data_IF_425898446557
#
_entry.id   IF_425898446557
#
_cell.length_a   1.000
_cell.length_b   1.000
_cell.length_c   1.000
_cell.angle_alpha   90.00
_cell.angle_beta   90.00
_cell.angle_gamma   90.00
#
_symmetry.space_group_name_H-M   'P 1'
#
loop_
_entity.id
_entity.type
_entity.pdbx_description
1 polymer ?
#
# COMPACT_ATOMS: atom_id res chain seq x y z
N UNK A 1 8.72 -2.89 -42.50
CA UNK A 1 10.22 -4.39 -42.06
C UNK A 1 10.24 -4.12 -40.36
N UNK A 2 9.53 -4.93 -39.81
CA UNK A 2 9.74 -4.73 -38.63
C UNK A 2 10.78 -5.78 -37.52
N UNK A 3 11.87 -5.23 -36.70
CA UNK A 3 12.83 -5.80 -36.47
C UNK A 3 12.62 -6.03 -34.90
N UNK A 4 12.07 -7.33 -34.82
CA UNK A 4 12.17 -7.50 -33.09
C UNK A 4 13.55 -8.34 -32.70
N UNK A 5 13.74 -7.17 -31.61
CA UNK A 5 14.56 -7.59 -30.63
C UNK A 5 14.41 -8.45 -29.74
N UNK A 6 14.99 -9.57 -29.73
CA UNK A 6 14.77 -10.32 -29.11
C UNK A 6 16.31 -10.21 -27.80
N UNK A 7 15.31 -10.36 -26.53
CA UNK A 7 16.00 -10.12 -25.15
C UNK A 7 16.26 -11.86 -24.73
N UNK A 8 17.88 -12.34 -24.77
CA UNK A 8 18.06 -13.53 -24.41
C UNK A 8 18.55 -13.54 -22.73
N UNK A 9 17.74 -14.17 -21.98
CA UNK A 9 17.59 -14.61 -20.70
C UNK A 9 19.09 -15.32 -20.28
N UNK A 10 20.02 -14.75 -20.31
CA UNK A 10 21.49 -15.85 -19.59
C UNK A 10 21.16 -16.21 -18.35
N UNK A 11 20.88 -17.41 -17.87
CA UNK A 11 21.13 -17.73 -16.53
C UNK A 11 22.34 -18.13 -16.28
N UNK A 12 23.06 -17.12 -15.22
CA UNK A 12 24.32 -17.08 -14.74
C UNK A 12 24.35 -17.94 -13.48
N UNK A 13 25.51 -18.86 -13.21
CA UNK A 13 25.11 -19.87 -12.22
C UNK A 13 26.01 -18.77 -10.80
N UNK A 14 24.98 -19.43 -9.33
CA UNK A 14 25.44 -18.62 -8.36
C UNK A 14 27.11 -18.96 -7.76
N UNK A 15 28.11 -18.39 -8.27
CA UNK A 15 29.86 -18.23 -7.69
C UNK A 15 29.43 -17.72 -6.34
N UNK A 16 29.49 -17.62 -5.04
CA UNK A 16 29.96 -17.53 -3.84
C UNK A 16 31.67 -16.65 -3.68
N UNK A 17 31.28 -15.52 -3.92
CA UNK A 17 32.37 -14.70 -4.35
C UNK A 17 31.92 -13.70 -2.85
N UNK A 18 32.74 -14.01 -1.57
CA UNK A 18 32.70 -12.69 -0.45
C UNK A 18 33.04 -11.57 -0.96
N UNK A 19 32.20 -10.85 -1.22
CA UNK A 19 32.04 -9.39 -1.59
C UNK A 19 32.93 -8.43 -0.47
N UNK A 20 33.63 -7.78 -0.16
CA UNK A 20 34.34 -6.78 0.78
C UNK A 20 33.40 -6.21 1.07
N UNK A 21 33.09 -6.34 2.82
CA UNK A 21 32.51 -5.25 3.57
C UNK A 21 33.05 -3.69 2.79
N UNK A 22 31.73 -3.33 2.13
CA UNK A 22 32.19 -1.49 1.83
C UNK A 22 32.43 -0.84 2.90
N UNK A 23 33.41 -1.12 3.62
CA UNK A 23 33.39 0.16 5.05
C UNK A 23 32.71 1.06 4.85
N UNK A 24 32.04 1.24 5.66
CA UNK A 24 31.19 2.78 6.04
C UNK A 24 32.35 3.68 6.39
N UNK A 25 33.09 4.22 5.18
CA UNK A 25 33.78 5.18 5.21
C UNK A 25 33.04 6.70 6.13
N UNK A 26 32.99 6.82 7.21
CA UNK A 26 32.97 7.81 8.02
C UNK A 26 34.32 8.74 8.09
N UNK A 27 34.74 8.92 6.77
CA UNK A 27 35.59 10.09 6.67
C UNK A 27 35.19 10.98 6.18
N UNK A 28 35.46 12.29 6.60
CA UNK A 28 35.74 14.19 6.07
C UNK A 28 34.45 14.64 5.05
N UNK A 29 33.28 15.08 6.01
CA UNK A 29 32.55 16.07 5.32
C UNK A 29 33.12 16.44 3.72
N UNK A 30 31.83 16.19 2.78
CA UNK A 30 32.31 16.54 1.70
C UNK A 30 31.15 15.12 0.47
N UNK A 31 30.18 15.88 -0.12
CA UNK A 31 29.06 15.48 -0.74
C UNK A 31 29.84 15.39 -2.14
N UNK A 32 30.76 13.81 -2.61
CA UNK A 32 31.70 14.02 -3.59
C UNK A 32 31.29 14.00 -4.92
N UNK A 33 31.78 14.75 -6.13
CA UNK A 33 31.67 14.82 -6.76
C UNK A 33 31.50 13.41 -7.72
N UNK A 34 30.39 13.10 -8.59
CA UNK A 34 30.48 11.76 -9.55
C UNK A 34 30.88 11.92 -10.98
N UNK A 35 30.56 13.48 -11.09
CA UNK A 35 30.75 13.65 -12.66
C UNK A 35 31.01 15.05 -12.73
N UNK A 36 31.78 15.80 -14.36
CA UNK A 36 31.87 16.85 -14.44
C UNK A 36 31.53 16.78 -16.21
N UNK A 37 30.68 17.71 -16.29
CA UNK A 37 30.42 18.05 -17.66
C UNK A 37 30.48 19.64 -17.67
N UNK A 38 31.42 19.74 -18.86
CA UNK A 38 31.25 21.27 -19.33
C UNK A 38 32.36 22.35 -17.67
N UNK A 39 32.89 21.49 -16.67
CA UNK A 39 33.30 22.01 -15.68
C UNK A 39 32.10 21.76 -14.79
N UNK A 40 30.70 21.96 -15.15
CA UNK A 40 30.10 21.81 -13.89
C UNK A 40 29.98 20.15 -13.17
N UNK A 41 29.58 20.24 -11.62
CA UNK A 41 30.19 19.02 -10.77
C UNK A 41 28.14 18.26 -11.13
N UNK A 42 28.53 17.12 -10.74
CA UNK A 42 27.56 16.61 -10.65
C UNK A 42 27.57 15.63 -8.95
N UNK A 43 27.28 15.95 -7.99
CA UNK A 43 27.36 15.21 -6.86
C UNK A 43 26.72 14.17 -6.34
N UNK A 44 26.97 13.16 -5.78
CA UNK A 44 26.48 11.84 -5.47
C UNK A 44 25.20 12.13 -4.84
N UNK A 45 24.77 13.46 -3.79
CA UNK A 45 23.50 14.05 -3.06
C UNK A 45 22.51 13.89 -4.44
N UNK A 46 22.91 14.27 -5.47
CA UNK A 46 22.08 14.92 -6.30
C UNK A 46 21.33 13.69 -6.95
N UNK A 47 22.45 12.59 -7.48
CA UNK A 47 21.77 10.86 -8.22
C UNK A 47 21.24 10.56 -6.77
N UNK A 48 20.95 10.74 -5.84
CA UNK A 48 20.61 10.21 -4.94
C UNK A 48 18.84 10.49 -4.46
N UNK A 49 19.40 11.87 -4.53
CA UNK A 49 17.52 12.63 -4.73
C UNK A 49 16.82 12.21 -6.02
N UNK A 50 17.72 11.89 -7.28
CA UNK A 50 16.86 11.33 -8.14
C UNK A 50 16.23 10.07 -8.01
N UNK A 51 17.11 9.21 -7.31
CA UNK A 51 16.35 7.65 -7.03
C UNK A 51 15.08 7.75 -5.83
N UNK A 52 15.43 8.67 -4.98
CA UNK A 52 14.07 8.94 -4.36
C UNK A 52 13.36 9.77 -4.96
N UNK A 53 12.50 10.18 -5.92
CA UNK A 53 11.81 11.01 -6.45
C UNK A 53 11.48 9.70 -7.68
N UNK A 54 11.97 8.79 -7.25
CA UNK A 54 11.35 6.97 -7.75
C UNK A 54 10.51 7.28 -7.20
N UNK A 55 8.84 6.60 -8.20
CA UNK A 55 7.76 5.77 -7.51
C UNK A 55 8.38 4.98 -6.67
N UNK A 56 7.65 3.89 -6.16
CA UNK A 56 8.03 2.85 -5.10
C UNK A 56 8.17 1.44 -5.54
N UNK A 57 7.71 1.42 -7.37
CA UNK A 57 8.29 0.61 -7.35
C UNK A 57 9.73 0.35 -7.81
N UNK A 58 10.43 1.17 -8.10
CA UNK A 58 11.88 1.63 -8.53
C UNK A 58 12.53 1.89 -7.41
N UNK A 59 11.81 1.80 -6.30
CA UNK A 59 12.45 2.23 -4.64
C UNK A 59 12.67 0.66 -4.36
N UNK A 60 12.21 -0.70 -5.16
CA UNK A 60 12.48 -2.13 -4.51
C UNK A 60 13.59 -2.60 -5.57
N UNK A 61 14.45 -1.72 -6.68
CA UNK A 61 15.56 -1.78 -7.07
C UNK A 61 16.62 -1.64 -5.97
N UNK A 62 17.68 -2.14 -6.35
CA UNK A 62 18.94 -1.49 -5.58
C UNK A 62 19.22 -0.32 -6.34
N UNK A 63 20.01 0.47 -5.46
CA UNK A 63 20.46 1.84 -5.69
C UNK A 63 21.00 1.58 -6.31
N UNK A 64 22.40 0.93 -6.25
CA UNK A 64 23.70 0.43 -7.20
C UNK A 64 22.97 -0.21 -8.51
N UNK A 65 22.37 -0.53 -8.68
CA UNK A 65 21.58 -0.68 -10.39
C UNK A 65 20.83 0.39 -10.86
N UNK A 66 19.91 1.66 -10.74
CA UNK A 66 19.51 2.52 -10.69
C UNK A 66 20.55 3.80 -10.82
N UNK A 67 21.69 3.93 -9.73
CA UNK A 67 22.49 4.63 -9.94
C UNK A 67 23.72 5.30 -11.37
N UNK A 68 23.76 4.25 -12.06
CA UNK A 68 24.91 4.87 -13.50
C UNK A 68 24.05 5.16 -14.62
N UNK A 69 22.37 4.78 -14.47
CA UNK A 69 21.84 5.18 -15.45
C UNK A 69 21.06 6.40 -15.45
N UNK A 70 20.76 7.10 -14.05
CA UNK A 70 20.07 7.91 -13.65
C UNK A 70 21.32 8.82 -13.36
N UNK A 71 22.46 8.87 -13.32
CA UNK A 71 23.67 9.48 -13.40
C UNK A 71 24.37 9.95 -15.09
N UNK A 72 24.06 8.44 -15.80
CA UNK A 72 24.07 9.34 -17.27
C UNK A 72 23.40 9.85 -17.69
N UNK A 73 21.57 9.80 -17.43
CA UNK A 73 20.51 10.47 -17.81
C UNK A 73 21.18 12.20 -16.97
N UNK A 74 21.35 12.18 -16.29
CA UNK A 74 21.84 14.10 -15.60
C UNK A 74 22.75 14.77 -16.38
N UNK A 75 23.86 13.60 -17.28
CA UNK A 75 24.95 14.26 -18.02
C UNK A 75 24.34 14.25 -19.32
N UNK A 76 23.76 13.49 -19.78
CA UNK A 76 23.43 13.80 -20.82
C UNK A 76 22.21 15.43 -20.49
N UNK A 77 20.96 15.27 -19.60
CA UNK A 77 20.18 16.74 -19.81
C UNK A 77 21.20 18.03 -19.60
N UNK A 78 22.39 17.91 -18.84
CA UNK A 78 23.34 18.73 -18.57
C UNK A 78 23.62 19.44 -19.85
N UNK A 79 23.78 18.33 -20.91
CA UNK A 79 24.71 18.82 -21.93
C UNK A 79 23.50 19.33 -22.97
N UNK A 80 22.41 18.70 -22.78
CA UNK A 80 21.12 19.29 -24.05
C UNK A 80 20.87 20.53 -23.23
N UNK A 81 20.54 20.81 -21.89
CA UNK A 81 20.11 22.33 -21.41
C UNK A 81 21.15 23.28 -21.80
N UNK A 82 22.90 22.67 -21.65
CA UNK A 82 23.56 23.85 -22.25
C UNK A 82 23.08 24.24 -23.45
N UNK A 83 22.90 23.45 -24.36
CA UNK A 83 22.82 23.59 -25.89
C UNK A 83 21.55 24.94 -25.79
N UNK A 84 20.16 24.42 -25.25
CA UNK A 84 19.04 25.37 -24.96
C UNK A 84 19.55 26.92 -24.40
N UNK A 85 20.38 26.53 -23.49
CA UNK A 85 21.10 27.85 -22.54
C UNK A 85 22.06 28.74 -23.59
N UNK A 86 22.78 28.17 -25.08
CA UNK A 86 23.29 28.93 -25.34
C UNK A 86 22.22 29.58 -26.88
N UNK A 87 21.42 28.93 -26.99
CA UNK A 87 20.17 29.24 -27.33
C UNK A 87 19.22 30.70 -27.09
N UNK A 88 19.55 30.47 -25.46
CA UNK A 88 18.63 31.59 -24.77
C UNK A 88 17.28 31.06 -24.46
N UNK A 89 17.22 29.84 -24.76
CA UNK A 89 15.73 28.97 -24.54
C UNK A 89 15.02 29.32 -22.96
N UNK A 90 16.08 29.28 -22.08
CA UNK A 90 15.37 30.23 -21.12
C UNK A 90 14.45 31.67 -20.64
N UNK A 91 14.69 32.24 -21.98
CA UNK A 91 14.03 33.51 -22.30
C UNK A 91 12.73 33.10 -22.50
N UNK A 92 12.50 31.94 -23.56
CA UNK A 92 11.72 31.54 -23.76
C UNK A 92 10.38 31.96 -23.41
N UNK A 93 8.48 32.00 -23.93
CA UNK A 93 7.59 32.25 -22.82
C UNK A 93 7.25 30.51 -22.67
N UNK A 94 7.44 29.89 -23.44
CA UNK A 94 7.28 28.60 -22.56
C UNK A 94 7.69 28.10 -21.29
N UNK A 95 9.53 28.07 -21.82
CA UNK A 95 9.85 27.76 -20.15
C UNK A 95 9.50 28.97 -18.88
N UNK A 96 9.18 30.35 -18.96
CA UNK A 96 8.72 31.01 -18.26
C UNK A 96 7.46 30.42 -17.59
N UNK A 97 6.89 30.03 -18.41
CA UNK A 97 5.63 29.84 -18.04
C UNK A 97 5.56 28.20 -17.48
N UNK A 98 6.33 27.52 -17.51
CA UNK A 98 6.54 26.32 -17.18
C UNK A 98 7.20 26.28 -16.10
N UNK A 99 7.90 26.76 -15.66
CA UNK A 99 8.44 27.61 -14.30
C UNK A 99 7.76 28.10 -13.42
N UNK A 100 6.98 28.98 -13.56
CA UNK A 100 6.00 29.88 -13.05
C UNK A 100 4.88 28.81 -12.41
N UNK A 101 4.17 27.76 -13.64
CA UNK A 101 4.03 26.69 -12.88
C UNK A 101 4.06 25.39 -11.76
N UNK A 102 5.42 25.14 -12.13
CA UNK A 102 6.40 24.50 -11.12
C UNK A 102 6.30 25.19 -10.27
N UNK A 103 6.71 26.43 -9.59
CA UNK A 103 7.33 27.15 -9.05
C UNK A 103 5.77 27.42 -7.92
N UNK A 104 4.78 27.82 -8.16
CA UNK A 104 3.54 27.56 -7.84
C UNK A 104 3.17 26.51 -7.06
N UNK A 105 3.23 25.85 -7.80
CA UNK A 105 3.15 23.72 -7.35
C UNK A 105 3.64 23.88 -6.47
N UNK A 106 5.20 23.97 -6.28
CA UNK A 106 6.23 23.52 -4.87
C UNK A 106 5.97 24.39 -3.86
N UNK A 107 5.63 26.12 -3.97
CA UNK A 107 4.85 26.72 -3.16
C UNK A 107 4.10 26.45 -2.45
N UNK A 108 3.10 25.84 -3.11
CA UNK A 108 1.87 25.33 -2.39
C UNK A 108 1.90 23.76 -1.64
N UNK A 109 3.12 23.31 -2.14
CA UNK A 109 3.08 21.72 -1.34
C UNK A 109 3.90 22.42 -0.49
N UNK A 110 5.20 23.11 -0.17
CA UNK A 110 5.61 23.78 1.05
C UNK A 110 4.54 24.26 2.06
N UNK A 111 4.02 25.06 1.76
CA UNK A 111 3.08 25.80 2.65
C UNK A 111 2.09 24.63 2.82
N UNK A 112 1.29 23.76 2.52
CA UNK A 112 0.56 22.59 2.73
C UNK A 112 1.29 22.13 3.96
N UNK A 113 2.22 21.29 3.36
CA UNK A 113 3.44 20.94 4.56
C UNK A 113 3.83 21.31 6.09
N UNK A 114 4.27 22.56 5.76
CA UNK A 114 4.89 23.76 6.83
C UNK A 114 3.60 23.94 7.77
N UNK A 115 2.32 23.86 7.08
CA UNK A 115 1.15 24.57 7.88
C UNK A 115 0.51 22.92 8.89
N UNK A 116 0.29 21.87 7.98
CA UNK A 116 -0.15 21.00 8.57
C UNK A 116 0.60 19.96 9.20
N UNK A 117 1.87 19.41 8.63
CA UNK A 117 2.40 18.31 9.54
C UNK A 117 2.67 18.59 10.57
N UNK A 118 3.19 20.13 11.27
CA UNK A 118 3.52 20.02 12.51
C UNK A 118 2.02 20.15 13.59
N UNK A 119 0.82 20.20 12.70
CA UNK A 119 -0.46 20.01 13.85
C UNK A 119 -0.90 18.71 13.93
N UNK A 120 -0.12 17.98 13.30
CA UNK A 120 -0.37 16.29 13.46
C UNK A 120 0.35 15.27 14.69
N UNK A 121 0.01 16.01 16.12
CA UNK A 121 0.82 15.55 16.99
C UNK A 121 0.63 14.07 17.63
N UNK A 122 1.32 13.49 18.70
CA UNK A 122 1.34 11.96 19.02
C UNK A 122 -0.17 12.29 19.77
N UNK A 123 -0.36 12.69 20.45
CA UNK A 123 -1.62 12.93 20.93
C UNK A 123 -2.95 13.11 20.34
N UNK A 124 -3.06 14.08 19.40
CA UNK A 124 -3.91 14.01 17.93
C UNK A 124 -4.05 12.43 17.43
N UNK A 125 -3.05 11.59 17.70
CA UNK A 125 -2.75 10.42 16.57
C UNK A 125 -3.19 9.33 17.37
N UNK A 126 -3.67 9.62 19.02
CA UNK A 126 -3.74 8.58 20.24
C UNK A 126 -5.34 9.30 20.30
N UNK A 127 -5.94 10.33 20.23
CA UNK A 127 -7.14 10.67 20.14
C UNK A 127 -7.89 9.90 19.13
N UNK A 128 -7.75 9.85 18.25
CA UNK A 128 -8.47 9.61 17.10
C UNK A 128 -8.50 7.77 16.88
N UNK A 129 -7.12 7.61 17.73
CA UNK A 129 -7.10 5.93 17.76
C UNK A 129 -8.01 5.75 18.86
N UNK A 130 -8.16 6.19 20.48
CA UNK A 130 -9.33 6.02 21.00
C UNK A 130 -10.61 6.64 20.57
N UNK A 131 -10.67 7.20 19.88
CA UNK A 131 -12.51 7.46 19.03
C UNK A 131 -12.77 6.11 18.08
N UNK A 132 -11.77 5.89 17.40
CA UNK A 132 -11.76 4.37 16.18
C UNK A 132 -11.94 3.01 17.09
N UNK A 133 -11.37 3.05 18.26
CA UNK A 133 -11.21 1.79 18.96
C UNK A 133 -12.72 1.96 20.09
N UNK A 134 -13.06 2.95 20.30
CA UNK A 134 -14.08 2.98 21.09
C UNK A 134 -15.68 2.69 20.02
N UNK A 135 -15.44 3.17 19.26
CA UNK A 135 -16.63 2.30 17.61
C UNK A 135 -16.18 1.40 17.17
N UNK A 136 -15.18 0.94 17.31
CA UNK A 136 -15.06 -0.88 16.75
C UNK A 136 -15.55 -1.53 17.30
N UNK A 137 -16.28 -2.52 16.82
CA UNK A 137 -17.22 -3.61 16.84
C UNK A 137 -16.68 -4.77 16.79
N UNK A 138 -16.48 -5.53 18.31
CA UNK A 138 -16.09 -6.88 18.24
C UNK A 138 -16.65 -7.64 17.52
N UNK A 139 -16.29 -8.41 16.04
CA UNK A 139 -16.79 -9.70 15.53
C UNK A 139 -16.62 -10.96 16.01
N UNK A 140 -16.85 -12.08 15.67
CA UNK A 140 -16.31 -13.16 16.20
C UNK A 140 -15.29 -13.93 15.34
N UNK A 141 -14.40 -14.42 16.06
CA UNK A 141 -13.31 -15.16 15.17
C UNK A 141 -13.04 -16.53 15.77
N UNK A 142 -12.67 -17.14 14.77
CA UNK A 142 -12.52 -18.48 14.84
C UNK A 142 -11.02 -19.11 14.23
N UNK A 143 -10.41 -19.37 15.16
CA UNK A 143 -8.80 -20.25 14.56
C UNK A 143 -9.14 -21.54 14.17
N UNK A 144 -8.80 -21.91 13.14
CA UNK A 144 -8.82 -23.00 12.50
C UNK A 144 -8.02 -23.80 11.80
N UNK A 145 -7.55 -25.04 11.66
CA UNK A 145 -6.49 -25.84 10.58
C UNK A 145 -7.46 -26.10 9.39
N UNK A 146 -6.89 -26.19 8.41
CA UNK A 146 -7.79 -27.07 7.42
C UNK A 146 -6.50 -28.11 6.84
N UNK A 147 -7.34 -29.21 5.79
CA UNK A 147 -6.71 -29.85 4.87
C UNK A 147 -7.69 -29.54 3.73
N UNK A 148 -6.90 -28.43 2.71
CA UNK A 148 -7.35 -29.25 1.23
C UNK A 148 -6.75 -30.33 0.29
N UNK A 149 -7.90 -30.81 -0.12
CA UNK A 149 -8.29 -31.24 -1.08
C UNK A 149 -8.82 -31.86 -2.23
N UNK A 150 -8.23 -32.00 -3.46
CA UNK A 150 -9.29 -32.07 -4.75
C UNK A 150 -10.69 -32.69 -4.62
N UNK A 151 -10.69 -34.07 -4.28
CA UNK A 151 -11.86 -34.84 -4.34
C UNK A 151 -12.03 -35.50 -2.68
N UNK A 152 -13.42 -35.73 -3.05
CA UNK A 152 -14.27 -36.14 -1.66
C UNK A 152 -14.06 -36.96 -1.00
N UNK A 153 -12.97 -38.46 -1.90
CA UNK A 153 -12.93 -39.29 -1.73
C UNK A 153 -11.34 -39.49 -0.86
N UNK A 154 -9.98 -38.66 -1.38
CA UNK A 154 -9.03 -38.37 -0.50
C UNK A 154 -9.39 -37.23 0.55
N UNK A 155 -10.35 -36.93 0.86
CA UNK A 155 -10.77 -35.97 2.22
C UNK A 155 -11.27 -37.14 2.99
N UNK A 156 -12.04 -38.25 2.94
CA UNK A 156 -12.81 -38.76 3.10
C UNK A 156 -11.80 -40.07 3.94
N UNK A 157 -10.98 -40.23 3.12
CA UNK A 157 -9.53 -41.12 3.61
C UNK A 157 -8.46 -40.20 4.78
N UNK A 158 -8.60 -39.26 4.61
CA UNK A 158 -7.75 -38.43 5.63
C UNK A 158 -8.28 -38.27 6.80
N UNK A 159 -10.02 -37.63 6.92
CA UNK A 159 -11.02 -38.06 8.04
C UNK A 159 -10.56 -39.54 8.55
N UNK A 160 -10.89 -40.36 8.19
CA UNK A 160 -10.58 -41.80 8.81
C UNK A 160 -8.97 -41.53 9.15
N UNK A 161 -8.02 -41.43 8.56
CA UNK A 161 -6.81 -41.45 9.23
C UNK A 161 -6.92 -40.19 10.64
N UNK A 162 -7.24 -39.13 10.24
CA UNK A 162 -7.39 -38.91 11.86
C UNK A 162 -8.42 -38.76 13.26
N UNK A 163 -9.47 -39.88 12.43
CA UNK A 163 -10.38 -40.51 13.72
C UNK A 163 -9.01 -41.85 13.87
N UNK A 164 -8.21 -42.49 13.36
CA UNK A 164 -7.54 -43.48 13.75
C UNK A 164 -6.29 -43.31 14.60
N UNK A 165 -6.25 -41.51 14.86
CA UNK A 165 -5.35 -40.99 15.40
C UNK A 165 -3.96 -40.51 15.00
N UNK A 166 -4.35 -40.37 13.93
CA UNK A 166 -3.22 -39.45 13.12
C UNK A 166 -2.94 -37.94 13.14
N UNK A 167 -1.99 -37.49 13.00
CA UNK A 167 -1.61 -36.03 13.15
C UNK A 167 -2.09 -35.15 12.32
N UNK A 168 -3.31 -34.10 12.73
CA UNK A 168 -3.33 -33.16 11.63
C UNK A 168 -2.68 -32.36 11.32
N UNK A 169 -1.76 -31.98 11.71
CA UNK A 169 -0.55 -30.90 11.26
C UNK A 169 0.35 -31.96 9.83
N UNK A 170 0.38 -32.68 10.53
CA UNK A 170 1.44 -33.48 9.83
C UNK A 170 0.65 -33.78 8.62
N UNK A 171 -0.45 -34.72 8.29
CA UNK A 171 -1.27 -34.60 7.17
C UNK A 171 -1.53 -33.47 6.45
N UNK A 172 -1.66 -32.56 7.23
CA UNK A 172 -1.99 -31.29 6.31
C UNK A 172 -0.33 -30.92 5.55
N UNK A 173 0.95 -31.04 6.35
CA UNK A 173 2.02 -30.64 5.46
C UNK A 173 2.02 -32.09 4.61
N UNK A 174 1.75 -33.07 4.22
CA UNK A 174 1.91 -34.00 3.37
C UNK A 174 0.54 -33.92 2.27
N UNK A 175 -0.76 -33.93 2.60
CA UNK A 175 -1.55 -33.85 1.35
C UNK A 175 -1.94 -32.48 0.98
N UNK A 176 -1.94 -31.31 1.84
CA UNK A 176 -2.85 -30.37 1.09
C UNK A 176 -2.20 -29.62 0.20
N UNK A 177 -3.28 -29.11 -0.38
CA UNK A 177 -3.08 -28.20 -1.48
C UNK A 177 -3.24 -26.98 -1.51
N UNK A 178 -3.13 -26.84 -0.58
CA UNK A 178 -2.66 -25.53 0.00
C UNK A 178 -1.75 -24.91 0.59
N UNK A 179 -0.42 -24.77 -0.70
CA UNK A 179 0.39 -24.34 -0.22
C UNK A 179 0.83 -23.07 0.64
N UNK A 180 -0.20 -22.30 1.05
CA UNK A 180 -0.04 -20.90 2.14
C UNK A 180 0.01 -21.57 3.45
N UNK A 181 -0.60 -22.79 4.23
CA UNK A 181 -0.99 -23.38 5.11
C UNK A 181 -0.74 -24.52 5.55
N UNK A 182 -0.33 -25.07 4.46
CA UNK A 182 0.30 -26.61 4.47
C UNK A 182 1.50 -26.53 5.27
N UNK A 183 2.61 -26.13 5.11
CA UNK A 183 3.94 -26.05 5.82
C UNK A 183 3.60 -25.69 7.25
N UNK A 184 2.75 -24.85 7.78
CA UNK A 184 2.61 -24.71 8.98
C UNK A 184 1.35 -25.59 9.69
N UNK A 185 1.17 -26.65 9.22
CA UNK A 185 0.11 -27.73 9.64
C UNK A 185 -1.17 -27.35 9.30
N UNK A 186 -1.60 -26.28 8.12
CA UNK A 186 -2.95 -26.37 8.00
C UNK A 186 -3.59 -24.82 8.64
N UNK A 187 -2.75 -24.46 9.59
CA UNK A 187 -2.66 -22.89 10.39
C UNK A 187 -3.40 -21.67 9.66
N UNK A 188 -4.73 -21.74 9.63
CA UNK A 188 -5.39 -20.58 9.02
C UNK A 188 -5.15 -19.35 9.81
N UNK A 189 -4.84 -19.12 11.10
CA UNK A 189 -4.82 -18.18 12.06
C UNK A 189 -6.63 -17.78 12.62
N UNK A 190 -6.35 -16.38 12.73
CA UNK A 190 -7.66 -16.07 13.14
C UNK A 190 -8.61 -15.22 11.84
N UNK A 191 -9.69 -15.74 11.74
CA UNK A 191 -10.29 -14.92 10.83
C UNK A 191 -11.88 -14.58 10.92
N UNK A 192 -12.16 -13.75 10.53
CA UNK A 192 -14.00 -13.93 11.04
C UNK A 192 -15.25 -13.94 9.47
N UNK A 193 -16.54 -14.54 9.78
CA UNK A 193 -16.59 -15.04 8.51
C UNK A 193 -16.63 -14.63 7.17
N UNK A 194 -16.71 -13.69 7.44
CA UNK A 194 -16.33 -12.73 5.94
C UNK A 194 -15.07 -12.59 5.19
N UNK A 195 -14.32 -13.20 6.03
CA UNK A 195 -12.76 -13.04 5.40
C UNK A 195 -13.08 -15.02 4.83
N UNK A 196 -13.37 -15.82 5.24
CA UNK A 196 -13.44 -17.37 4.10
C UNK A 196 -14.48 -17.25 3.17
N UNK A 197 -14.77 -18.17 1.97
CA UNK A 197 -15.42 -18.80 1.43
C UNK A 197 -16.66 -19.30 2.33
N UNK A 198 -17.66 -18.75 1.75
CA UNK A 198 -19.38 -18.79 2.91
C UNK A 198 -19.47 -20.64 3.16
N UNK A 199 -19.35 -21.75 2.23
CA UNK A 199 -19.26 -22.75 2.93
C UNK A 199 -18.45 -22.86 4.34
N UNK A 200 -16.95 -22.94 3.98
CA UNK A 200 -16.13 -22.63 4.79
C UNK A 200 -16.47 -22.10 6.65
N UNK A 201 -16.81 -21.03 6.11
CA UNK A 201 -17.01 -20.16 7.37
C UNK A 201 -18.18 -20.45 7.68
N UNK A 202 -19.51 -20.97 6.98
CA UNK A 202 -20.68 -21.80 8.00
C UNK A 202 -20.05 -23.07 8.68
N UNK A 203 -19.34 -23.82 7.97
CA UNK A 203 -18.91 -25.02 8.61
C UNK A 203 -17.64 -24.27 10.20
N UNK A 204 -16.93 -23.70 9.79
CA UNK A 204 -16.19 -23.70 11.28
C UNK A 204 -17.03 -22.82 12.47
N UNK A 205 -17.60 -21.86 11.63
CA UNK A 205 -18.41 -21.50 13.11
C UNK A 205 -19.19 -21.99 13.30
N UNK A 206 -20.17 -23.00 12.88
CA UNK A 206 -20.75 -24.03 13.72
C UNK A 206 -19.96 -24.78 14.92
N UNK A 207 -18.96 -25.32 14.26
CA UNK A 207 -17.94 -26.40 14.90
C UNK A 207 -17.36 -25.87 16.36
N UNK A 208 -17.52 -26.39 17.66
CA UNK A 208 -17.05 -26.33 18.88
C UNK A 208 -15.13 -25.89 18.75
N UNK A 209 -14.79 -25.58 19.72
CA UNK A 209 -13.17 -25.75 19.47
C UNK A 209 -13.12 -26.84 19.84
N UNK A 210 -11.85 -27.29 19.46
CA UNK A 210 -11.66 -28.68 19.39
C UNK A 210 -11.92 -29.78 18.42
N UNK A 211 -12.90 -29.48 17.69
CA UNK A 211 -14.27 -30.73 17.00
C UNK A 211 -13.40 -30.53 15.68
N UNK A 212 -13.19 -31.15 14.93
CA UNK A 212 -12.66 -31.60 13.37
C UNK A 212 -14.23 -31.92 12.95
N UNK A 213 -14.26 -31.44 11.76
CA UNK A 213 -15.43 -31.18 10.53
C UNK A 213 -15.64 -33.27 10.46
N UNK A 214 -17.16 -33.42 10.79
CA UNK A 214 -17.36 -34.75 10.48
C UNK A 214 -17.31 -35.36 9.14
N UNK A 215 -17.51 -34.48 8.28
CA UNK A 215 -17.90 -34.21 6.88
C UNK A 215 -16.84 -33.02 6.32
N UNK A 216 -16.68 -33.90 4.82
CA UNK A 216 -15.51 -32.86 3.76
C UNK A 216 -16.48 -31.72 3.69
N UNK A 217 -15.78 -30.29 3.69
CA UNK A 217 -16.09 -29.33 3.59
C UNK A 217 -16.53 -28.67 1.35
N UNK A 218 -17.35 -28.96 1.05
CA UNK A 218 -16.89 -28.98 -0.19
C UNK A 218 -17.04 -26.79 -0.75
N UNK A 219 -15.98 -26.76 -1.34
CA UNK A 219 -16.17 -25.16 -2.09
C UNK A 219 -15.48 -25.63 -3.41
N UNK A 220 -15.48 -23.78 -3.95
CA UNK A 220 -15.00 -24.17 -5.46
C UNK A 220 -13.32 -24.59 -5.79
N UNK A 221 -12.81 -24.53 -4.25
CA UNK A 221 -11.38 -25.03 -4.40
C UNK A 221 -11.23 -26.32 -4.15
N UNK A 222 -12.22 -27.07 -3.62
CA UNK A 222 -12.21 -28.54 -3.41
C UNK A 222 -12.96 -28.76 -2.18
N UNK A 223 -12.74 -30.01 -1.59
CA UNK A 223 -12.79 -30.47 0.15
C UNK A 223 -11.93 -29.82 1.12
N UNK A 224 -12.37 -29.49 2.18
CA UNK A 224 -11.74 -29.34 3.01
C UNK A 224 -12.03 -30.12 4.27
N UNK A 225 -11.01 -30.71 5.00
CA UNK A 225 -11.29 -30.81 6.35
C UNK A 225 -10.62 -30.04 7.55
N UNK A 226 -11.79 -29.75 8.34
CA UNK A 226 -11.58 -28.43 8.89
C UNK A 226 -11.04 -28.57 10.54
N UNK A 227 -10.48 -28.38 11.44
CA UNK A 227 -10.29 -28.28 12.77
C UNK A 227 -10.17 -27.09 13.86
N UNK A 228 -11.50 -26.66 14.24
CA UNK A 228 -11.35 -25.88 14.85
C UNK A 228 -10.82 -25.80 16.34
N UNK A 229 -9.10 -24.20 16.29
CA UNK A 229 -8.59 -24.46 17.35
C UNK A 229 -8.80 -23.64 18.51
N UNK A 230 -9.68 -22.68 18.40
CA UNK A 230 -9.67 -21.40 19.18
C UNK A 230 -10.82 -20.84 18.51
N UNK A 231 -11.55 -19.71 19.72
CA UNK A 231 -12.78 -18.78 19.38
C UNK A 231 -11.95 -17.53 19.84
N UNK A 232 -12.45 -16.37 19.71
CA UNK A 232 -12.37 -15.39 20.10
C UNK A 232 -13.61 -13.78 20.20
N UNK A 233 -13.81 -12.80 20.52
CA UNK A 233 -13.75 -11.67 20.03
C UNK A 233 -12.53 -10.70 19.11
N UNK A 234 -12.59 -10.17 17.84
CA UNK A 234 -11.72 -9.13 17.50
C UNK A 234 -12.03 -8.43 18.29
N UNK A 235 -10.25 -8.09 18.55
CA UNK A 235 -10.28 -6.62 19.15
C UNK A 235 -9.95 -5.46 17.94
N UNK A 236 -10.11 -4.13 18.36
CA UNK A 236 -9.36 -3.13 17.70
C UNK A 236 -8.19 -3.95 16.97
N UNK A 237 -7.65 -3.46 15.58
CA UNK A 237 -6.32 -3.52 15.91
C UNK A 237 -5.17 -2.46 16.70
N UNK A 238 -3.81 -2.73 17.20
CA UNK A 238 -2.87 -2.07 18.11
C UNK A 238 -2.50 -0.53 17.31
N UNK A 239 -2.31 0.07 17.83
CA UNK A 239 -1.72 1.53 17.42
C UNK A 239 -0.99 1.50 16.45
N UNK A 240 -0.05 0.69 16.65
CA UNK A 240 1.35 0.33 15.67
C UNK A 240 1.23 0.06 14.63
N UNK A 241 -0.38 -0.58 14.43
CA UNK A 241 -0.45 -1.40 13.03
C UNK A 241 -1.05 -0.29 12.02
N UNK A 242 -2.15 0.69 12.60
CA UNK A 242 -2.85 2.21 11.95
C UNK A 242 -2.44 2.99 12.42
N UNK A 243 -1.26 3.40 12.95
CA UNK A 243 -0.64 4.64 13.42
C UNK A 243 -0.53 5.78 11.78
N UNK A 244 0.01 4.86 10.55
CA UNK A 244 0.38 5.67 9.49
C UNK A 244 -0.97 5.53 9.09
N UNK A 245 -1.76 4.92 9.16
CA UNK A 245 -3.39 4.97 8.09
C UNK A 245 -3.58 6.06 8.90
N UNK A 246 -3.74 6.14 10.49
CA UNK A 246 -4.36 7.42 10.97
C UNK A 246 -3.61 8.87 10.82
N UNK A 247 -2.25 8.66 10.66
CA UNK A 247 -1.45 10.05 10.07
C UNK A 247 -1.97 10.34 9.13
N UNK A 248 -1.88 9.92 8.14
CA UNK A 248 -2.74 10.06 6.67
C UNK A 248 -3.88 10.51 6.32
N UNK A 249 -4.89 10.18 7.49
CA UNK A 249 -6.07 10.69 7.70
C UNK A 249 -6.63 11.75 8.26
N UNK A 250 -5.72 12.25 9.43
CA UNK A 250 -5.65 13.41 10.04
C UNK A 250 -4.84 14.52 9.17
N UNK A 251 -4.16 14.11 8.30
CA UNK A 251 -3.50 15.05 7.30
C UNK A 251 -4.19 15.63 5.92
N UNK A 252 -5.26 14.16 5.27
CA UNK A 252 -6.21 14.58 4.90
C UNK A 252 -7.46 15.71 5.30
N UNK A 253 -7.65 15.23 6.19
CA UNK A 253 -8.25 16.36 7.09
C UNK A 253 -7.92 17.81 7.27
N UNK A 254 -6.76 17.84 7.66
CA UNK A 254 -6.34 18.77 8.23
C UNK A 254 -6.08 19.94 7.13
N UNK A 255 -5.34 19.38 5.86
CA UNK A 255 -5.61 19.66 4.35
C UNK A 255 -6.85 20.12 3.66
N UNK A 256 -7.68 19.50 3.96
CA UNK A 256 -9.28 20.04 3.55
C UNK A 256 -9.67 21.24 4.07
N UNK A 257 -9.24 20.67 5.48
CA UNK A 257 -10.14 22.03 6.44
C UNK A 257 -9.19 24.03 5.72
N UNK A 258 -7.98 23.92 5.66
CA UNK A 258 -7.15 24.62 5.16
C UNK A 258 -7.21 24.95 4.11
N UNK A 259 -7.81 24.30 3.00
CA UNK A 259 -8.02 24.57 2.33
C UNK A 259 -9.50 25.33 1.95
N UNK A 260 -10.51 24.87 2.71
CA UNK A 260 -11.63 25.66 2.59
C UNK A 260 -11.54 26.98 3.84
N UNK A 261 -10.94 26.80 4.44
CA UNK A 261 -10.32 28.07 5.33
C UNK A 261 -9.74 28.95 4.33
N UNK A 262 -9.36 29.17 3.34
CA UNK A 262 -8.42 29.82 2.32
C UNK A 262 -8.93 29.93 1.72
N UNK A 263 -10.29 29.30 1.47
CA UNK A 263 -11.17 29.61 0.08
C UNK A 263 -12.20 30.76 0.58
N UNK A 264 -12.75 30.13 2.05
CA UNK A 264 -13.37 31.45 2.49
C UNK A 264 -13.26 32.59 2.64
N UNK A 265 -11.51 32.89 2.59
CA UNK A 265 -11.24 34.28 2.63
C UNK A 265 -10.64 34.93 1.03
N UNK A 266 -10.56 34.07 0.03
CA UNK A 266 -10.70 34.52 -1.46
C UNK A 266 -11.78 34.83 -2.18
N UNK A 267 -11.23 35.84 -3.10
CA UNK A 267 -12.46 35.80 -4.28
C UNK A 267 -12.04 35.03 -5.16
N UNK A 268 -13.13 33.66 -5.05
CA UNK A 268 -13.01 32.90 -6.33
C UNK A 268 -14.32 33.14 -7.36
N UNK A 269 -13.65 33.06 -8.60
CA UNK A 269 -15.14 33.00 -9.63
C UNK A 269 -14.85 32.15 -10.35
N UNK A 270 -15.62 31.12 -10.41
CA UNK A 270 -15.86 30.04 -11.38
C UNK A 270 -16.37 29.91 -12.87
N UNK A 271 -15.46 29.39 -13.43
CA UNK A 271 -16.00 29.87 -15.44
C UNK A 271 -16.23 28.05 -15.91
N UNK A 272 -16.98 28.28 -17.03
CA UNK A 272 -17.20 27.12 -18.02
C UNK A 272 -16.03 27.11 -18.44
N UNK A 273 -15.63 26.06 -19.86
CA UNK A 273 -14.65 26.00 -20.31
C UNK A 273 -14.85 26.95 -21.73
N UNK A 274 -15.88 27.71 -21.41
CA UNK A 274 -16.59 28.36 -23.13
C UNK A 274 -16.30 30.22 -22.08
N UNK A 275 -16.01 30.50 -21.00
CA UNK A 275 -15.56 31.59 -20.64
C UNK A 275 -16.94 31.78 -19.67
N UNK A 276 -18.50 30.94 -19.94
CA UNK A 276 -19.56 31.57 -18.94
C UNK A 276 -19.52 31.26 -17.61
N UNK A 277 -20.31 32.01 -16.52
CA UNK A 277 -20.08 31.94 -15.48
C UNK A 277 -20.53 30.63 -14.69
N UNK A 278 -19.72 29.78 -13.91
CA UNK A 278 -20.21 28.39 -13.90
C UNK A 278 -21.39 28.71 -12.35
N UNK A 279 -22.66 28.12 -12.48
CA UNK A 279 -23.67 28.54 -11.96
C UNK A 279 -23.30 27.23 -10.20
N UNK A 280 -22.87 27.52 -9.30
CA UNK A 280 -22.37 26.55 -8.08
C UNK A 280 -24.05 25.86 -8.15
N UNK A 281 -23.54 24.71 -7.94
CA UNK A 281 -24.71 23.55 -7.51
C UNK A 281 -25.09 24.43 -6.04
N UNK A 282 -27.00 24.27 -5.81
CA UNK A 282 -27.42 24.74 -4.51
C UNK A 282 -27.38 23.92 -3.35
N UNK A 283 -26.28 24.63 -2.28
CA UNK A 283 -26.16 23.90 -1.63
C UNK A 283 -27.15 23.18 -1.15
N UNK A 284 -27.23 21.46 -0.69
CA UNK A 284 -28.21 20.74 -0.41
C UNK A 284 -28.53 21.08 0.83
N UNK A 285 -29.31 22.32 1.50
CA UNK A 285 -30.11 22.35 2.67
C UNK A 285 -30.47 21.01 3.17
N UNK A 286 -30.35 20.01 3.66
CA UNK A 286 -30.73 18.82 4.29
C UNK A 286 -31.60 19.37 5.03
N UNK A 287 -32.96 19.70 4.99
CA UNK A 287 -34.18 19.62 6.13
C UNK A 287 -34.92 18.40 5.67
N UNK A 288 -34.09 17.50 6.59
CA UNK A 288 -35.04 16.17 6.42
C UNK A 288 -36.36 16.31 6.72
N UNK A 289 -37.58 16.97 6.40
CA UNK A 289 -38.88 17.09 6.47
C UNK A 289 -39.05 15.24 6.66
N UNK A 290 -39.06 14.89 8.00
CA UNK A 290 -40.11 14.43 8.95
C UNK A 290 -41.52 14.40 8.79
N UNK A 291 -42.20 13.87 7.76
CA UNK A 291 -43.48 13.59 7.69
C UNK A 291 -44.43 12.79 8.44
N UNK A 292 -44.89 12.62 9.38
CA UNK A 292 -45.21 11.43 10.09
C UNK A 292 -46.40 10.82 9.59
N UNK A 293 -46.50 9.76 9.12
CA UNK A 293 -47.44 8.44 8.24
C UNK A 293 -48.33 8.41 9.24
N UNK A 294 -49.64 8.92 9.06
CA UNK A 294 -50.99 8.95 9.40
C UNK A 294 -51.71 7.56 9.18
N UNK A 295 -51.50 6.43 10.41
CA UNK A 295 -52.39 5.52 9.61
C UNK A 295 -53.55 5.44 10.04
N UNK A 296 -54.17 4.86 8.42
CA UNK A 296 -55.51 4.54 8.25
C UNK A 296 -55.55 2.95 8.66
N UNK A 297 -57.21 3.30 9.03
CA UNK A 297 -57.90 1.96 9.98
C UNK A 297 -57.78 0.57 8.26
#
# INVERSE_FOLDING_TARGET
MSKKLRIAVVALVLGMMALPAVAEDKAAGGDPVVARVNGQEIHRSEVLREIETLGPQAQQVPAQVLYPQLLQKMIITKLVAAKGYEQKLQNDKEVKDRLKGAEAQIVADIYVRRTVQPKISEDKIKARYAELSAKYKPEDEVRARHILVPTEAEANDILKQIKDGADFAKLAGEKSKDTGSAKQGGDLGYFTRTVMVKPFAEAAFAMKVGEISDKPVKTDFGYHIIKVEDRRKSSAPPLTEVKDQITNQLGQEMVAQLVKDLEAKAKVEKFNIDGTPMKEPAAKTGKADEKPAEAKK
#
